data_IF_642137510602
#
_entry.id   IF_642137510602
#
_cell.length_a   1.000
_cell.length_b   1.000
_cell.length_c   1.000
_cell.angle_alpha   90.00
_cell.angle_beta   90.00
_cell.angle_gamma   90.00
#
_symmetry.space_group_name_H-M   'P 1'
#
loop_
_entity.id
_entity.type
_entity.pdbx_description
1 polymer ?
#
# COMPACT_ATOMS: atom_id res chain seq x y z
N UNK A 1 5.92 -40.61 -13.26
CA UNK A 1 5.62 -39.29 -13.89
C UNK A 1 4.39 -38.88 -14.37
N UNK A 2 2.90 -39.06 -13.36
CA UNK A 2 2.04 -39.11 -13.81
C UNK A 2 1.12 -38.88 -12.23
N UNK A 3 1.94 -38.21 -11.35
CA UNK A 3 1.62 -37.91 -9.60
C UNK A 3 1.96 -36.58 -9.36
N UNK A 4 3.63 -36.30 -10.17
CA UNK A 4 3.84 -35.06 -9.69
C UNK A 4 3.07 -34.01 -10.41
N UNK A 5 2.67 -34.37 -11.92
CA UNK A 5 1.80 -33.27 -12.34
C UNK A 5 0.31 -32.62 -12.32
N UNK A 6 -0.48 -33.83 -11.73
CA UNK A 6 -1.64 -33.52 -10.63
C UNK A 6 -1.66 -32.98 -9.26
N UNK A 7 0.05 -32.54 -8.81
CA UNK A 7 0.07 -32.01 -7.72
C UNK A 7 0.41 -30.37 -8.30
N UNK A 8 1.00 -30.38 -9.53
CA UNK A 8 1.14 -28.67 -9.43
C UNK A 8 -0.64 -28.05 -9.85
N UNK A 9 -1.28 -28.85 -10.92
CA UNK A 9 -2.73 -28.40 -11.29
C UNK A 9 -3.25 -27.48 -9.89
N UNK A 10 -3.28 -28.44 -8.94
CA UNK A 10 -4.07 -28.52 -7.52
C UNK A 10 -3.34 -27.01 -6.97
N UNK A 11 -2.15 -26.94 -6.48
CA UNK A 11 -1.35 -25.91 -6.46
C UNK A 11 -1.51 -24.26 -7.09
N UNK A 12 -2.12 -24.59 -8.21
CA UNK A 12 -2.40 -23.00 -9.02
C UNK A 12 -3.78 -22.67 -8.64
N UNK A 13 -4.68 -23.27 -8.48
CA UNK A 13 -6.35 -23.38 -8.40
C UNK A 13 -6.20 -23.13 -6.83
N UNK A 14 -5.15 -23.17 -5.66
CA UNK A 14 -5.22 -23.07 -4.31
C UNK A 14 -4.27 -21.37 -3.94
N UNK A 15 -3.74 -20.95 -5.12
CA UNK A 15 -2.95 -19.65 -5.16
C UNK A 15 -4.61 -18.87 -5.53
N UNK A 16 -4.99 -18.39 -4.38
CA UNK A 16 -5.89 -17.16 -4.58
C UNK A 16 -5.46 -15.84 -4.94
N UNK A 17 -5.68 -14.74 -5.34
CA UNK A 17 -5.64 -13.51 -5.95
C UNK A 17 -4.75 -13.28 -4.52
N UNK A 18 -3.25 -12.90 -4.80
CA UNK A 18 -2.02 -11.75 -3.28
C UNK A 18 -3.04 -10.60 -3.49
N UNK A 19 -4.19 -10.40 -3.05
CA UNK A 19 -4.31 -9.11 -2.96
C UNK A 19 -2.90 -8.35 -1.80
N UNK A 20 -2.90 -7.44 -2.70
CA UNK A 20 -1.81 -6.22 -1.88
C UNK A 20 -2.36 -5.66 -0.96
N UNK A 21 -1.77 -5.92 0.29
CA UNK A 21 -2.11 -4.46 1.38
C UNK A 21 -1.76 -3.48 1.30
N UNK A 22 -2.74 -3.04 0.25
CA UNK A 22 -3.07 -1.25 -0.29
C UNK A 22 -3.28 -0.26 1.19
N UNK A 23 -3.60 -0.65 2.49
CA UNK A 23 -4.42 0.19 3.21
C UNK A 23 -3.80 1.49 3.53
N UNK A 24 -2.09 1.06 3.74
CA UNK A 24 -1.29 2.38 4.28
C UNK A 24 -1.05 3.15 2.73
N UNK A 25 -0.96 4.04 3.02
CA UNK A 25 -0.10 5.84 1.93
C UNK A 25 0.63 6.25 2.58
N UNK A 26 1.87 5.48 1.86
CA UNK A 26 2.90 6.65 2.42
C UNK A 26 2.87 8.02 1.96
N UNK A 27 3.35 9.03 2.55
CA UNK A 27 3.41 10.03 1.71
C UNK A 27 5.35 10.70 2.37
N UNK A 28 5.62 11.73 1.38
CA UNK A 28 7.10 12.49 1.68
C UNK A 28 6.72 13.53 1.76
N UNK A 29 6.87 13.96 2.85
CA UNK A 29 6.81 16.05 3.27
C UNK A 29 8.84 16.17 3.10
N UNK A 30 8.57 17.15 2.51
CA UNK A 30 9.82 18.21 3.29
C UNK A 30 9.89 19.30 3.83
N UNK A 31 8.70 19.55 4.84
CA UNK A 31 8.11 20.08 5.70
C UNK A 31 8.11 21.84 5.73
N UNK A 32 7.69 22.14 4.18
CA UNK A 32 7.14 23.29 3.53
C UNK A 32 5.53 23.20 3.67
N UNK A 33 5.48 24.86 4.14
CA UNK A 33 4.12 24.52 4.77
C UNK A 33 2.83 24.82 4.17
N UNK A 34 3.15 24.65 2.21
CA UNK A 34 1.96 24.55 1.36
C UNK A 34 1.93 22.55 1.22
N UNK A 35 3.19 22.41 1.07
CA UNK A 35 3.18 20.21 1.40
C UNK A 35 2.50 20.29 2.69
N UNK A 36 2.83 20.44 3.59
CA UNK A 36 2.42 19.97 4.78
C UNK A 36 1.14 19.94 5.04
N UNK A 37 0.59 21.45 4.74
CA UNK A 37 -1.08 21.76 4.68
C UNK A 37 -1.68 20.75 3.92
N UNK A 38 -1.38 20.69 3.02
CA UNK A 38 -1.85 19.58 1.58
C UNK A 38 -1.91 18.16 2.54
N UNK A 39 -0.56 17.59 2.70
CA UNK A 39 -1.03 16.45 3.32
C UNK A 39 -1.64 16.07 4.24
N UNK A 40 -1.39 17.03 5.40
CA UNK A 40 -2.73 17.30 6.42
C UNK A 40 -3.96 16.99 5.75
N UNK A 41 -4.48 17.91 5.11
CA UNK A 41 -6.08 17.87 4.29
C UNK A 41 -6.54 16.68 3.56
N UNK A 42 -5.24 15.94 2.88
CA UNK A 42 -4.99 14.78 2.33
C UNK A 42 -5.56 13.48 3.45
N UNK A 43 -5.09 13.36 4.25
CA UNK A 43 -4.64 12.73 5.28
C UNK A 43 -6.40 12.43 5.78
N UNK A 44 -6.95 13.28 6.03
CA UNK A 44 -8.69 13.62 6.64
C UNK A 44 -9.23 12.97 5.32
N UNK A 45 -8.91 12.89 4.30
CA UNK A 45 -9.85 12.69 3.44
C UNK A 45 -10.01 10.62 3.24
N UNK A 46 -8.86 10.05 3.68
CA UNK A 46 -7.54 8.89 3.51
C UNK A 46 -8.06 8.19 4.64
N UNK A 47 -8.43 9.12 5.94
CA UNK A 47 -8.45 8.19 6.44
C UNK A 47 -10.26 8.01 6.60
N UNK A 48 -11.09 8.87 6.23
CA UNK A 48 -12.41 9.13 6.14
C UNK A 48 -12.75 7.55 5.31
N UNK A 49 -11.57 7.38 4.13
CA UNK A 49 -11.67 6.41 3.27
C UNK A 49 -11.61 5.02 4.14
N UNK A 50 -10.90 5.09 4.92
CA UNK A 50 -10.23 3.80 5.70
C UNK A 50 -9.08 3.67 5.15
N UNK A 51 -8.03 4.85 5.03
CA UNK A 51 -6.76 4.18 4.74
C UNK A 51 -5.69 4.49 6.02
N UNK A 52 -4.93 4.48 5.61
CA UNK A 52 -3.86 4.25 6.99
C UNK A 52 -2.75 5.58 6.36
N UNK A 53 -1.97 6.10 6.61
CA UNK A 53 -1.16 7.21 6.28
C UNK A 53 0.19 7.14 7.08
N UNK A 54 1.30 7.02 6.50
CA UNK A 54 2.52 7.28 6.85
C UNK A 54 3.45 8.79 6.40
N UNK A 55 3.02 9.67 7.25
CA UNK A 55 4.18 10.51 6.51
C UNK A 55 5.93 10.47 6.93
N UNK A 56 6.56 10.44 5.98
CA UNK A 56 7.99 10.98 5.96
C UNK A 56 8.36 12.34 5.60
N UNK A 57 9.24 12.64 6.56
CA UNK A 57 10.12 13.91 6.52
C UNK A 57 11.29 13.17 5.68
N UNK A 58 11.19 14.52 4.97
CA UNK A 58 12.91 14.23 3.80
C UNK A 58 12.92 15.37 3.22
N UNK A 59 14.86 15.66 3.66
CA UNK A 59 15.35 16.87 3.11
C UNK A 59 15.58 16.65 1.99
N UNK A 60 15.24 18.17 1.09
CA UNK A 60 15.59 18.43 0.18
C UNK A 60 17.26 19.14 0.20
N UNK A 61 18.00 19.37 -0.85
CA UNK A 61 19.27 19.60 -0.91
C UNK A 61 19.38 21.77 -0.42
#
# INVERSE_FOLDING_TARGET
MRLTTKLSTLAILAAGPVLADCDTVIFSDVGWTDITATTAATTVVLDALGYETDIKVLSVP
#
